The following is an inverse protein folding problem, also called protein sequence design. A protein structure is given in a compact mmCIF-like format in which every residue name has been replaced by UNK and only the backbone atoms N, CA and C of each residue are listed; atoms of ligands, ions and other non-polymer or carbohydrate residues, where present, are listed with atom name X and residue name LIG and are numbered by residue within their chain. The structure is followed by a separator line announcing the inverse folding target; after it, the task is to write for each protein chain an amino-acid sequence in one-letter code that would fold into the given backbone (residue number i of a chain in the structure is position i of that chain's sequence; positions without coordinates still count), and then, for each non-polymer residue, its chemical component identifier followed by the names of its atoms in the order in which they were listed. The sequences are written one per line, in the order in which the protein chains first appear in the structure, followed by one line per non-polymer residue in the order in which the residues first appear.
data_IF_671816897440
#
_entry.id   IF_671816897440
#
_cell.length_a   1.000
_cell.length_b   1.000
_cell.length_c   1.000
_cell.angle_alpha   90.00
_cell.angle_beta   90.00
_cell.angle_gamma   90.00
#
_symmetry.space_group_name_H-M   'P 1'
#
loop_
_entity.id
_entity.type
_entity.pdbx_description
1 polymer ?
#
# COMPACT_ATOMS: atom_id res chain seq x y z
N UNK A 1 12.49 27.03 -17.52
CA UNK A 1 14.29 25.98 -17.34
C UNK A 1 13.90 24.54 -16.62
N UNK A 2 14.43 23.82 -16.95
CA UNK A 2 14.19 22.89 -15.99
C UNK A 2 15.41 23.13 -15.15
N UNK A 3 15.30 22.66 -13.93
CA UNK A 3 17.18 22.88 -13.02
C UNK A 3 17.19 21.51 -12.29
N UNK A 4 18.47 20.86 -12.17
CA UNK A 4 19.19 20.02 -11.13
C UNK A 4 19.51 20.29 -10.22
N UNK A 5 19.32 19.84 -9.23
CA UNK A 5 20.57 20.13 -7.76
C UNK A 5 21.11 19.35 -7.47
N UNK A 6 22.78 20.28 -7.93
CA UNK A 6 24.00 19.68 -7.94
C UNK A 6 24.80 20.29 -6.49
N UNK A 7 25.22 19.68 -5.65
CA UNK A 7 25.86 19.98 -4.20
C UNK A 7 24.81 21.30 -3.75
N UNK A 8 23.79 21.30 -3.42
CA UNK A 8 22.67 21.79 -3.31
C UNK A 8 22.81 23.33 -4.06
N UNK A 9 22.93 23.23 -5.43
CA UNK A 9 22.90 24.32 -6.28
C UNK A 9 21.75 23.94 -7.26
N UNK A 10 20.85 24.86 -7.94
CA UNK A 10 20.04 24.47 -8.90
C UNK A 10 21.30 24.94 -10.17
N UNK A 11 21.52 23.99 -10.98
CA UNK A 11 22.14 23.75 -12.33
C UNK A 11 21.02 23.96 -13.18
N UNK A 12 21.36 25.29 -14.05
CA UNK A 12 19.90 24.82 -15.25
C UNK A 12 20.10 23.69 -16.12
N UNK A 13 19.37 23.01 -16.84
CA UNK A 13 19.52 22.06 -17.63
C UNK A 13 19.69 22.63 -19.08
N UNK A 14 20.99 22.91 -19.80
CA UNK A 14 21.02 23.36 -20.69
C UNK A 14 21.93 22.05 -21.98
N UNK A 15 21.04 21.99 -23.14
CA UNK A 15 21.24 21.07 -24.39
C UNK A 15 21.57 21.63 -25.71
N UNK A 16 22.54 21.50 -26.04
CA UNK A 16 23.78 21.38 -27.42
C UNK A 16 23.43 20.24 -28.18
N UNK A 17 23.02 20.10 -29.25
CA UNK A 17 22.95 19.12 -30.22
C UNK A 17 22.41 17.74 -29.74
N UNK A 18 21.86 18.54 -28.85
CA UNK A 18 21.21 16.43 -28.09
C UNK A 18 22.17 15.96 -26.82
N UNK A 19 23.02 17.07 -26.90
CA UNK A 19 23.73 16.54 -25.40
C UNK A 19 23.69 17.30 -24.36
N UNK A 20 24.06 17.19 -23.07
CA UNK A 20 24.21 17.64 -22.05
C UNK A 20 25.22 18.68 -21.60
N UNK A 21 25.47 19.81 -21.98
CA UNK A 21 25.92 20.87 -21.76
C UNK A 21 25.77 21.53 -20.39
N UNK A 22 27.35 21.99 -20.01
CA UNK A 22 27.83 22.85 -18.81
C UNK A 22 28.53 24.15 -19.26
N UNK A 23 28.38 25.14 -18.22
CA UNK A 23 29.66 26.29 -18.52
C UNK A 23 30.16 26.21 -17.79
N UNK A 24 31.33 26.60 -17.94
CA UNK A 24 32.91 27.60 -16.69
C UNK A 24 31.83 27.67 -16.09
N UNK A 25 31.21 29.14 -15.65
CA UNK A 25 30.51 29.59 -14.57
C UNK A 25 29.71 28.63 -13.65
N UNK A 26 28.96 27.50 -14.45
CA UNK A 26 28.28 26.61 -13.61
C UNK A 26 29.40 25.52 -12.52
N UNK A 27 30.40 25.41 -14.07
CA UNK A 27 31.25 24.38 -13.18
C UNK A 27 32.15 25.47 -11.76
N UNK A 28 32.47 26.91 -11.83
CA UNK A 28 32.82 27.10 -10.76
C UNK A 28 31.94 27.22 -9.31
N UNK A 29 30.63 27.46 -10.23
CA UNK A 29 29.54 27.50 -9.15
C UNK A 29 29.20 26.02 -8.36
N UNK A 30 29.20 24.87 -8.63
CA UNK A 30 29.02 23.31 -8.63
C UNK A 30 30.08 23.45 -7.24
N UNK A 31 31.79 23.79 -8.08
CA UNK A 31 32.62 23.17 -7.26
C UNK A 31 33.00 24.75 -5.95
N UNK A 32 32.31 25.02 -5.67
CA UNK A 32 32.69 26.23 -4.73
C UNK A 32 33.65 26.73 -4.78
N UNK A 33 34.21 27.50 -6.12
CA UNK A 33 35.44 28.12 -6.90
C UNK A 33 35.14 29.79 -6.83
N UNK A 34 36.31 30.67 -6.64
CA UNK A 34 35.91 31.72 -7.23
C UNK A 34 35.90 31.67 -8.30
N UNK A 35 34.45 32.60 -9.28
CA UNK A 35 34.00 32.70 -10.57
C UNK A 35 35.88 33.35 -11.67
N UNK A 36 35.55 32.27 -12.05
CA UNK A 36 36.97 32.33 -13.51
C UNK A 36 38.08 31.40 -13.08
N UNK A 37 37.65 30.76 -11.87
CA UNK A 37 38.96 29.49 -12.11
C UNK A 37 38.94 28.69 -13.19
N UNK A 38 37.75 28.13 -13.33
CA UNK A 38 37.31 26.87 -14.41
C UNK A 38 37.76 27.86 -15.69
N UNK A 39 37.71 28.66 -16.25
CA UNK A 39 37.97 29.46 -16.81
C UNK A 39 39.56 29.64 -17.24
N UNK A 40 40.21 29.79 -16.18
CA UNK A 40 41.80 29.63 -16.19
C UNK A 40 42.16 28.14 -16.36
N UNK A 41 42.03 27.43 -15.62
CA UNK A 41 41.96 25.60 -16.01
C UNK A 41 41.90 25.24 -17.18
N UNK A 42 40.82 25.94 -18.11
CA UNK A 42 40.38 25.43 -19.50
C UNK A 42 41.39 25.91 -20.15
N UNK A 43 41.93 27.56 -19.95
CA UNK A 43 42.65 28.54 -20.98
C UNK A 43 44.17 27.94 -20.56
N UNK A 44 44.89 27.34 -19.52
CA UNK A 44 45.90 27.06 -19.29
C UNK A 44 46.05 25.60 -19.97
N UNK A 45 45.01 24.73 -19.82
CA UNK A 45 45.24 23.71 -20.70
C UNK A 45 44.21 23.19 -22.32
N UNK A 46 44.14 24.52 -22.67
CA UNK A 46 43.79 24.40 -23.90
C UNK A 46 43.98 23.43 -25.22
N UNK A 47 45.00 23.11 -25.22
CA UNK A 47 45.82 22.39 -26.21
C UNK A 47 45.45 20.54 -25.83
N UNK A 48 44.77 20.75 -25.07
CA UNK A 48 44.39 19.45 -24.50
C UNK A 48 43.06 19.05 -25.02
N UNK A 49 41.64 20.26 -24.97
CA UNK A 49 40.79 20.21 -25.30
C UNK A 49 40.43 20.18 -26.94
N UNK A 50 39.36 19.15 -26.88
CA UNK A 50 39.31 18.95 -28.58
C UNK A 50 38.27 19.81 -28.58
N UNK A 51 37.71 20.38 -29.71
CA UNK A 51 36.22 21.52 -30.15
C UNK A 51 35.86 20.54 -30.93
N UNK A 52 34.77 20.42 -30.88
CA UNK A 52 32.87 19.74 -31.43
C UNK A 52 33.10 18.25 -30.37
N UNK A 53 34.07 18.23 -29.32
CA UNK A 53 33.68 16.62 -28.57
C UNK A 53 34.22 17.23 -26.77
N UNK A 54 34.91 18.07 -26.74
CA UNK A 54 35.21 18.01 -25.13
C UNK A 54 34.53 19.69 -25.09
N UNK A 55 34.13 20.36 -26.15
CA UNK A 55 34.05 21.80 -25.72
C UNK A 55 32.75 22.72 -26.76
N UNK A 56 32.04 23.42 -27.13
CA UNK A 56 31.92 24.44 -28.46
C UNK A 56 31.90 25.76 -27.92
N UNK A 57 32.33 26.45 -28.50
CA UNK A 57 32.74 28.06 -28.87
C UNK A 57 31.40 28.31 -29.34
N UNK A 58 30.47 29.45 -28.57
CA UNK A 58 29.31 30.34 -29.22
C UNK A 58 29.29 31.62 -28.87
N UNK A 59 28.65 32.54 -29.73
CA UNK A 59 28.57 33.66 -30.01
C UNK A 59 27.51 34.35 -28.84
N UNK A 60 27.83 35.50 -28.95
CA UNK A 60 26.80 36.25 -27.79
C UNK A 60 25.11 36.10 -28.20
N UNK A 61 25.01 36.06 -29.36
CA UNK A 61 23.45 35.93 -29.99
C UNK A 61 23.15 34.37 -29.65
N UNK A 62 24.00 33.52 -30.14
CA UNK A 62 23.55 31.81 -29.93
C UNK A 62 23.26 31.84 -28.37
N UNK A 63 24.49 32.54 -27.39
CA UNK A 63 23.96 32.28 -25.88
C UNK A 63 22.65 32.43 -25.15
N UNK A 64 21.91 33.77 -26.15
CA UNK A 64 21.29 34.26 -25.29
C UNK A 64 19.58 33.59 -25.99
N UNK A 65 19.89 32.71 -27.44
CA UNK A 65 18.43 31.80 -27.35
C UNK A 65 19.00 30.81 -26.64
N UNK A 66 20.05 30.00 -26.42
CA UNK A 66 20.03 29.39 -24.66
C UNK A 66 19.55 29.77 -23.76
N UNK A 67 19.13 30.88 -23.58
CA UNK A 67 19.27 31.55 -22.07
C UNK A 67 19.82 31.70 -21.02
N UNK A 68 21.49 32.14 -22.02
CA UNK A 68 22.81 32.50 -21.24
C UNK A 68 22.94 33.31 -21.35
N UNK A 69 22.99 34.63 -20.45
CA UNK A 69 23.43 36.01 -21.25
C UNK A 69 25.44 36.14 -20.94
N UNK A 70 25.90 35.89 -22.42
CA UNK A 70 27.12 35.82 -22.32
C UNK A 70 27.89 37.28 -23.23
N UNK A 71 27.96 38.28 -22.72
CA UNK A 71 28.77 39.37 -23.68
C UNK A 71 29.92 39.09 -24.60
N UNK A 72 30.86 38.22 -24.24
CA UNK A 72 31.58 37.66 -24.59
C UNK A 72 32.05 36.40 -25.64
N UNK A 73 30.68 35.76 -26.06
CA UNK A 73 30.52 34.54 -26.68
C UNK A 73 30.65 33.91 -24.83
N UNK A 74 30.24 32.29 -25.31
CA UNK A 74 30.32 31.27 -24.46
C UNK A 74 30.86 29.78 -24.84
N UNK A 75 31.46 29.15 -23.52
CA UNK A 75 31.87 28.02 -23.99
C UNK A 75 31.01 27.58 -23.28
N UNK A 76 30.42 26.33 -24.04
CA UNK A 76 29.95 24.45 -23.41
C UNK A 76 31.14 23.92 -23.22
N UNK A 77 30.87 23.06 -22.51
CA UNK A 77 31.56 21.79 -21.84
C UNK A 77 30.76 20.80 -22.01
N UNK A 78 30.87 19.99 -22.78
CA UNK A 78 30.09 18.29 -23.14
C UNK A 78 30.58 17.29 -21.19
N UNK A 79 30.24 16.13 -21.38
CA UNK A 79 30.59 15.76 -20.54
C UNK A 79 32.36 15.25 -20.34
N UNK A 80 32.84 15.23 -21.59
CA UNK A 80 34.13 14.85 -21.66
C UNK A 80 34.96 15.85 -21.68
N UNK A 81 34.66 17.15 -21.98
CA UNK A 81 35.24 18.31 -21.58
C UNK A 81 35.14 18.70 -20.08
N UNK A 82 34.27 18.59 -19.49
CA UNK A 82 33.59 18.51 -17.45
C UNK A 82 35.18 17.39 -17.36
N UNK A 83 34.79 16.27 -17.49
CA UNK A 83 35.84 15.89 -17.19
C UNK A 83 37.46 16.22 -17.10
N UNK A 84 37.56 16.40 -18.55
CA UNK A 84 39.19 16.74 -18.91
C UNK A 84 39.63 18.01 -18.13
N UNK A 85 38.64 18.87 -17.76
CA UNK A 85 38.91 20.01 -17.01
C UNK A 85 39.61 19.65 -15.30
N UNK A 86 38.32 19.34 -14.45
CA UNK A 86 38.42 18.42 -13.52
C UNK A 86 39.63 17.75 -13.25
N UNK A 87 39.92 17.04 -14.38
CA UNK A 87 41.40 16.92 -13.44
C UNK A 87 42.39 17.65 -13.07
N UNK A 88 42.30 18.90 -13.06
CA UNK A 88 43.07 19.39 -12.21
C UNK A 88 42.20 19.68 -10.49
N UNK A 89 40.95 19.85 -10.21
CA UNK A 89 40.93 19.70 -8.79
C UNK A 89 41.01 18.56 -8.39
N UNK A 90 41.61 18.68 -7.23
CA UNK A 90 42.49 17.43 -6.77
C UNK A 90 41.83 17.82 -5.08
N UNK A 91 40.94 18.13 -4.46
CA UNK A 91 39.90 18.11 -3.41
C UNK A 91 38.82 16.92 -3.43
N UNK A 92 38.28 16.92 -2.13
CA UNK A 92 36.97 15.86 -1.51
C UNK A 92 35.59 16.23 -2.02
N UNK A 93 35.62 17.87 -2.47
CA UNK A 93 34.23 18.03 -2.68
C UNK A 93 34.45 18.00 -3.72
N UNK A 94 35.43 18.33 -5.10
CA UNK A 94 35.43 18.18 -6.33
C UNK A 94 35.23 16.56 -6.74
N UNK A 95 35.31 15.25 -6.21
CA UNK A 95 35.27 13.98 -6.15
C UNK A 95 33.73 13.83 -6.08
N UNK A 96 32.81 14.16 -5.19
CA UNK A 96 31.53 14.68 -4.90
C UNK A 96 30.63 14.98 -6.19
N UNK A 97 31.14 16.30 -6.24
CA UNK A 97 30.51 17.27 -7.25
C UNK A 97 30.77 16.31 -8.30
N UNK A 98 31.70 15.83 -8.82
CA UNK A 98 32.12 15.01 -10.35
C UNK A 98 31.10 14.12 -10.39
N UNK A 99 30.82 12.87 -9.24
CA UNK A 99 29.73 12.09 -9.12
C UNK A 99 28.30 12.11 -9.28
N UNK A 100 28.56 13.57 -8.48
CA UNK A 100 27.27 14.15 -8.97
C UNK A 100 26.24 14.82 -10.20
N UNK A 101 27.35 15.18 -10.96
CA UNK A 101 27.11 15.66 -11.96
C UNK A 101 26.63 14.90 -13.47
N UNK A 102 27.60 13.51 -13.24
CA UNK A 102 27.65 12.32 -14.18
C UNK A 102 26.69 11.55 -13.88
N UNK A 103 26.45 11.56 -13.13
CA UNK A 103 24.72 10.56 -12.68
C UNK A 103 24.07 11.38 -12.95
N UNK A 104 23.68 12.52 -12.63
CA UNK A 104 22.35 13.62 -11.88
C UNK A 104 21.90 14.04 -13.39
N UNK A 105 22.98 14.60 -14.22
CA UNK A 105 22.89 16.13 -14.81
C UNK A 105 23.37 15.32 -16.57
N UNK A 106 24.87 14.86 -16.78
CA UNK A 106 24.91 14.40 -18.22
C UNK A 106 24.82 12.95 -18.36
N UNK A 107 24.18 12.14 -17.37
CA UNK A 107 23.51 10.58 -17.77
C UNK A 107 22.37 11.30 -18.63
N UNK A 108 21.81 12.05 -19.42
CA UNK A 108 20.52 11.45 -20.11
C UNK A 108 20.13 10.26 -20.22
N UNK A 109 19.12 9.93 -19.58
CA UNK A 109 18.45 8.63 -20.11
C UNK A 109 17.85 9.00 -21.30
N UNK A 110 18.49 8.20 -22.36
CA UNK A 110 17.73 8.15 -23.38
C UNK A 110 16.15 8.45 -23.04
N UNK A 111 15.59 8.90 -23.90
CA UNK A 111 13.79 8.44 -23.93
C UNK A 111 13.67 6.91 -24.60
N UNK A 112 13.02 5.76 -23.72
CA UNK A 112 13.12 4.43 -24.12
C UNK A 112 12.34 4.77 -25.26
N UNK A 113 12.77 3.82 -26.80
CA UNK A 113 12.30 3.54 -27.45
C UNK A 113 10.72 3.28 -27.64
N UNK A 114 9.98 3.42 -28.57
CA UNK A 114 8.46 3.26 -28.18
C UNK A 114 8.06 1.65 -27.35
N UNK A 115 9.51 0.56 -28.29
CA UNK A 115 9.51 -0.82 -27.89
C UNK A 115 9.84 -0.79 -26.57
N UNK A 116 11.44 -0.29 -25.90
CA UNK A 116 11.39 -0.52 -24.63
C UNK A 116 10.12 0.05 -23.70
N UNK A 117 9.58 1.14 -24.22
CA UNK A 117 8.27 1.38 -23.17
C UNK A 117 7.06 0.06 -23.20
N UNK A 118 6.93 0.00 -24.59
CA UNK A 118 6.07 -1.50 -24.41
C UNK A 118 6.49 -2.25 -23.73
N UNK A 119 7.85 -2.84 -23.97
CA UNK A 119 7.91 -3.71 -22.99
C UNK A 119 8.29 -3.36 -21.15
N UNK A 120 8.32 -2.47 -21.08
CA UNK A 120 8.23 -2.32 -19.46
C UNK A 120 7.16 -2.65 -19.14
N UNK A 121 5.91 -1.61 -19.50
CA UNK A 121 4.53 -1.45 -19.34
C UNK A 121 4.18 -2.75 -19.14
N UNK A 122 4.15 -3.94 -19.94
CA UNK A 122 4.16 -5.21 -20.37
C UNK A 122 4.34 -5.57 -19.14
N UNK A 123 5.55 -5.79 -18.69
CA UNK A 123 6.27 -6.30 -17.31
C UNK A 123 5.70 -5.98 -16.08
N UNK A 124 5.42 -4.89 -16.22
CA UNK A 124 4.65 -4.46 -15.18
C UNK A 124 3.51 -4.25 -15.04
N UNK A 125 2.60 -4.66 -16.17
CA UNK A 125 1.11 -5.31 -16.31
C UNK A 125 1.12 -6.79 -16.14
N UNK A 126 1.76 -7.29 -15.99
CA UNK A 126 2.68 -8.82 -15.00
C UNK A 126 2.56 -9.07 -14.22
N UNK A 127 3.54 -7.88 -13.62
CA UNK A 127 3.80 -7.99 -12.09
C UNK A 127 2.37 -7.75 -11.33
N UNK A 128 1.70 -6.30 -11.77
CA UNK A 128 0.25 -6.29 -11.40
C UNK A 128 -0.71 -6.93 -11.57
N UNK A 129 -0.67 -8.26 -12.59
CA UNK A 129 -1.60 -9.23 -12.60
C UNK A 129 -1.35 -10.44 -11.49
N UNK A 130 0.12 -10.64 -11.38
CA UNK A 130 0.25 -11.79 -10.06
C UNK A 130 -0.05 -11.45 -8.64
N UNK A 131 0.00 -9.96 -8.63
CA UNK A 131 0.10 -9.11 -7.14
C UNK A 131 -1.54 -9.37 -6.77
N UNK A 132 -2.45 -9.21 -8.09
CA UNK A 132 -3.68 -8.97 -7.98
C UNK A 132 -4.54 -10.30 -7.43
N UNK A 133 -3.55 -12.02 -8.05
CA UNK A 133 -4.09 -12.80 -8.08
C UNK A 133 -3.77 -13.28 -6.93
N UNK A 134 -2.22 -13.03 -6.02
CA UNK A 134 -2.41 -13.08 -4.54
C UNK A 134 -2.97 -12.25 -3.27
N UNK A 135 -3.67 -11.04 -3.80
CA UNK A 135 -5.00 -10.48 -3.05
C UNK A 135 -5.93 -11.54 -2.77
N UNK A 136 -6.30 -11.96 -4.46
CA UNK A 136 -7.62 -12.91 -4.08
C UNK A 136 -7.51 -13.80 -3.26
N UNK A 137 -6.35 -14.40 -3.82
CA UNK A 137 -6.12 -15.91 -2.37
C UNK A 137 -6.34 -14.85 -1.03
N UNK A 138 -5.82 -13.93 -0.98
CA UNK A 138 -5.92 -13.97 0.53
C UNK A 138 -7.57 -13.14 1.03
N UNK A 139 -7.83 -12.76 -0.01
CA UNK A 139 -9.38 -11.87 0.06
C UNK A 139 -9.91 -13.35 0.30
N UNK A 140 -10.10 -14.51 0.02
CA UNK A 140 -10.78 -15.64 0.41
C UNK A 140 -10.15 -16.21 1.13
N UNK A 141 -8.94 -16.49 2.03
CA UNK A 141 -8.95 -17.17 3.81
C UNK A 141 -9.55 -16.12 4.32
N UNK A 142 -9.29 -14.70 4.25
CA UNK A 142 -9.77 -13.29 5.18
C UNK A 142 -11.55 -14.06 5.12
N UNK A 143 -11.92 -14.02 4.18
CA UNK A 143 -13.94 -14.20 3.90
C UNK A 143 -13.70 -15.60 5.12
N UNK A 144 -13.13 -16.69 4.53
CA UNK A 144 -13.17 -18.19 5.45
C UNK A 144 -12.98 -17.69 6.94
N UNK A 145 -11.70 -16.53 7.28
CA UNK A 145 -11.81 -16.34 8.86
C UNK A 145 -12.80 -15.58 9.18
N UNK A 146 -13.48 -14.66 8.63
CA UNK A 146 -14.65 -13.75 9.11
C UNK A 146 -15.81 -14.89 9.15
N UNK A 147 -16.08 -15.64 8.20
CA UNK A 147 -17.11 -16.70 8.53
C UNK A 147 -16.97 -17.96 9.56
N UNK A 148 -16.01 -17.58 9.63
CA UNK A 148 -15.61 -18.76 10.84
C UNK A 148 -15.86 -18.07 12.54
N UNK A 149 -15.15 -16.55 12.47
CA UNK A 149 -15.08 -16.02 13.27
C UNK A 149 -16.97 -15.09 13.50
N UNK A 150 -18.07 -15.19 12.48
CA UNK A 150 -19.16 -14.73 12.45
C UNK A 150 -20.11 -16.19 13.20
N UNK A 151 -20.12 -17.46 12.97
CA UNK A 151 -20.55 -18.99 13.11
C UNK A 151 -20.11 -18.78 14.65
N UNK A 152 -18.85 -18.13 14.69
CA UNK A 152 -18.17 -18.44 16.05
C UNK A 152 -17.42 -20.32 16.10
N UNK A 153 -16.41 -20.52 17.37
CA UNK A 153 -16.14 -21.43 17.18
C UNK A 153 -17.28 -22.55 18.02
N UNK A 154 -19.10 -22.42 17.79
CA UNK A 154 -19.80 -22.78 18.29
C UNK A 154 -19.98 -24.43 17.84
N UNK A 155 -19.91 -25.20 18.39
CA UNK A 155 -19.68 -26.32 17.88
C UNK A 155 -20.97 -27.03 17.28
N UNK A 156 -20.56 -27.81 16.44
CA UNK A 156 -22.20 -28.05 15.32
C UNK A 156 -22.84 -28.70 16.05
N UNK A 157 -24.42 -28.13 15.77
CA UNK A 157 -25.93 -28.94 16.58
C UNK A 157 -26.17 -28.13 18.15
N UNK A 158 -25.23 -27.16 18.18
CA UNK A 158 -25.44 -25.94 19.58
C UNK A 158 -25.98 -24.62 18.96
N UNK A 159 -27.11 -24.03 19.87
CA UNK A 159 -27.21 -22.42 19.39
C UNK A 159 -27.24 -21.77 21.06
N UNK A 160 -27.19 -20.85 20.67
CA UNK A 160 -27.83 -19.79 21.77
C UNK A 160 -28.41 -19.73 22.17
N UNK A 161 -29.17 -19.10 23.47
CA UNK A 161 -30.60 -19.46 24.26
C UNK A 161 -31.66 -18.59 23.54
N UNK A 162 -31.24 -17.40 22.88
CA UNK A 162 -31.91 -16.27 22.23
C UNK A 162 -32.32 -17.70 20.75
N UNK A 163 -31.85 -18.17 20.13
CA UNK A 163 -32.37 -18.93 19.65
C UNK A 163 -33.29 -19.84 19.48
N UNK A 164 -33.32 -20.47 20.51
CA UNK A 164 -34.16 -21.44 21.06
C UNK A 164 -35.40 -20.52 21.84
N UNK A 165 -35.65 -19.43 21.94
CA UNK A 165 -36.77 -18.51 22.11
C UNK A 165 -36.95 -18.20 21.42
N UNK A 166 -36.55 -18.06 20.11
CA UNK A 166 -37.25 -17.10 19.11
C UNK A 166 -38.07 -18.45 18.33
N UNK A 167 -37.66 -19.90 18.13
CA UNK A 167 -38.22 -21.06 17.63
C UNK A 167 -39.39 -21.54 18.70
N UNK A 168 -39.27 -21.77 19.95
CA UNK A 168 -40.43 -22.33 20.62
C UNK A 168 -41.06 -21.29 21.40
N UNK A 169 -40.75 -19.88 20.76
CA UNK A 169 -41.97 -19.10 21.14
C UNK A 169 -42.28 -18.76 22.92
N UNK A 170 -40.96 -19.34 23.48
CA UNK A 170 -41.31 -19.29 25.04
C UNK A 170 -39.93 -18.38 26.15
N UNK A 171 -40.11 -17.82 27.03
CA UNK A 171 -39.52 -17.00 27.60
C UNK A 171 -37.81 -18.05 27.84
N UNK A 172 -37.21 -17.18 28.12
CA UNK A 172 -35.47 -17.58 28.58
C UNK A 172 -35.45 -18.31 29.50
N UNK A 173 -35.98 -17.68 30.54
CA UNK A 173 -36.22 -18.76 31.75
C UNK A 173 -37.16 -19.98 31.64
N UNK A 174 -38.00 -20.45 30.54
CA UNK A 174 -38.75 -21.23 30.32
C UNK A 174 -37.89 -22.17 29.41
N UNK A 175 -37.41 -21.50 29.10
CA UNK A 175 -36.21 -22.19 27.89
C UNK A 175 -35.05 -22.90 28.74
N UNK A 176 -35.00 -22.34 29.92
CA UNK A 176 -33.64 -23.14 30.95
C UNK A 176 -34.55 -24.32 31.56
N UNK A 177 -35.40 -23.50 31.96
CA UNK A 177 -36.38 -25.04 32.81
C UNK A 177 -36.57 -26.15 32.06
N UNK A 178 -36.95 -25.95 30.63
CA UNK A 178 -37.22 -26.95 29.68
C UNK A 178 -35.61 -28.21 29.68
N UNK A 179 -34.75 -27.35 29.98
CA UNK A 179 -33.17 -27.83 29.88
C UNK A 179 -33.16 -28.41 30.88
N UNK A 180 -33.54 -27.82 31.96
CA UNK A 180 -33.11 -28.69 33.05
C UNK A 180 -34.00 -30.02 32.95
N UNK A 181 -35.42 -29.97 33.33
CA UNK A 181 -36.13 -30.55 33.18
C UNK A 181 -35.99 -31.98 32.75
N UNK A 182 -35.60 -32.17 31.24
CA UNK A 182 -35.14 -33.02 30.23
C UNK A 182 -34.07 -32.91 30.11
N UNK A 183 -33.10 -32.45 30.73
CA UNK A 183 -31.83 -32.76 31.06
C UNK A 183 -31.10 -32.84 29.25
N UNK A 184 -30.99 -31.63 28.73
CA UNK A 184 -30.74 -31.16 27.49
C UNK A 184 -29.56 -30.61 27.38
N UNK A 185 -28.56 -31.36 26.90
CA UNK A 185 -27.04 -31.02 27.01
C UNK A 185 -26.94 -29.57 26.66
N UNK A 186 -25.82 -28.76 27.64
CA UNK A 186 -25.44 -27.64 27.45
C UNK A 186 -24.16 -27.79 27.87
N UNK A 187 -23.62 -26.52 26.57
CA UNK A 187 -21.91 -26.37 26.80
C UNK A 187 -22.17 -24.87 27.04
N UNK A 188 -20.84 -23.92 27.23
CA UNK A 188 -20.24 -22.97 26.83
C UNK A 188 -19.52 -22.64 26.26
N UNK A 189 -19.89 -21.12 25.13
CA UNK A 189 -19.15 -21.14 23.94
C UNK A 189 -18.78 -19.36 24.48
N UNK A 190 -17.51 -19.71 24.10
CA UNK A 190 -16.29 -18.42 24.14
C UNK A 190 -16.49 -17.26 23.03
N UNK A 191 -16.78 -15.89 23.09
CA UNK A 191 -16.57 -15.26 21.90
C UNK A 191 -16.12 -13.78 22.34
N UNK A 192 -16.16 -12.80 21.44
CA UNK A 192 -15.22 -11.49 21.75
C UNK A 192 -16.08 -10.36 21.33
N UNK A 193 -16.40 -9.66 22.40
CA UNK A 193 -17.33 -8.59 22.23
C UNK A 193 -16.70 -7.46 21.35
N UNK A 194 -17.87 -6.70 20.17
CA UNK A 194 -17.33 -5.89 19.92
C UNK A 194 -16.31 -4.65 20.16
N UNK A 195 -15.67 -4.30 21.97
CA UNK A 195 -14.98 -3.81 22.30
C UNK A 195 -13.69 -4.76 22.62
N UNK A 196 -13.61 -5.74 22.14
CA UNK A 196 -12.54 -6.58 21.84
C UNK A 196 -12.55 -7.33 23.32
N UNK A 197 -13.02 -7.79 24.14
CA UNK A 197 -13.33 -8.76 25.48
C UNK A 197 -13.95 -9.89 25.03
N UNK A 198 -12.99 -10.77 26.08
CA UNK A 198 -13.70 -12.18 25.99
C UNK A 198 -14.87 -12.07 26.73
N UNK A 199 -16.07 -12.84 26.29
CA UNK A 199 -17.10 -13.20 27.13
C UNK A 199 -17.45 -15.21 27.10
N UNK A 200 -18.01 -14.81 27.63
CA UNK A 200 -19.11 -16.02 27.60
C UNK A 200 -20.38 -16.49 27.71
N UNK A 201 -21.13 -17.35 26.91
CA UNK A 201 -22.61 -17.42 27.07
C UNK A 201 -22.63 -19.23 27.29
N UNK A 202 -23.91 -19.22 27.68
CA UNK A 202 -24.58 -20.68 27.77
C UNK A 202 -24.80 -21.14 26.20
N UNK A 203 -24.84 -22.47 25.60
CA UNK A 203 -25.43 -22.50 24.85
C UNK A 203 -26.30 -24.44 24.74
N UNK A 204 -27.16 -24.56 23.73
CA UNK A 204 -28.39 -25.94 24.38
C UNK A 204 -28.00 -26.78 22.67
N UNK A 205 -27.95 -27.62 22.63
CA UNK A 205 -28.20 -28.64 21.40
C UNK A 205 -29.54 -28.36 20.86
N UNK A 206 -29.36 -27.84 19.78
CA UNK A 206 -30.87 -27.60 19.26
C UNK A 206 -31.81 -28.66 19.00
N UNK A 207 -31.76 -29.84 18.32
CA UNK A 207 -31.95 -30.68 18.42
C UNK A 207 -32.67 -31.48 19.44
N UNK A 208 -32.20 -31.83 20.38
CA UNK A 208 -32.41 -32.55 21.56
C UNK A 208 -33.51 -31.29 22.45
N UNK A 209 -33.26 -30.37 22.10
CA UNK A 209 -33.80 -29.05 22.88
C UNK A 209 -35.09 -29.16 22.25
N UNK A 210 -35.55 -29.06 20.65
CA UNK A 210 -36.41 -29.09 20.15
C UNK A 210 -37.49 -29.99 20.21
N UNK A 211 -37.09 -31.58 20.07
CA UNK A 211 -37.71 -33.16 20.68
C UNK A 211 -38.23 -32.97 21.88
N UNK A 212 -37.56 -32.53 22.71
CA UNK A 212 -38.31 -32.09 23.98
C UNK A 212 -39.26 -31.19 24.24
N UNK A 213 -39.13 -30.26 23.73
CA UNK A 213 -40.19 -28.84 23.39
C UNK A 213 -41.41 -29.63 22.94
N UNK A 214 -41.17 -29.99 21.64
CA UNK A 214 -42.67 -30.81 21.29
C UNK A 214 -43.19 -32.03 21.90
N UNK A 215 -42.12 -32.53 22.63
CA UNK A 215 -42.93 -34.14 23.15
C UNK A 215 -43.61 -32.86 24.57
N UNK A 216 -43.05 -31.76 25.71
CA UNK A 216 -44.01 -30.91 26.22
C UNK A 216 -45.07 -30.63 25.55
N UNK A 217 -45.17 -29.99 24.60
CA UNK A 217 -46.11 -29.30 23.93
C UNK A 217 -47.41 -30.58 23.86
N UNK A 218 -46.63 -31.62 23.24
CA UNK A 218 -48.08 -32.50 23.43
C UNK A 218 -48.70 -33.32 24.71
N UNK A 219 -48.40 -33.30 25.59
CA UNK A 219 -48.23 -33.46 26.90
C UNK A 219 -48.86 -32.37 27.59
N UNK A 220 -49.19 -30.73 27.33
CA UNK A 220 -49.61 -29.66 27.88
C UNK A 220 -51.05 -29.42 27.89
N UNK A 221 -51.41 -29.29 28.48
CA UNK A 221 -53.03 -28.57 28.62
C UNK A 221 -53.45 -27.08 28.14
N UNK A 222 -54.31 -26.62 27.08
CA UNK A 222 -54.00 -25.32 26.99
C UNK A 222 -55.54 -24.82 28.09
N UNK A 223 -54.86 -23.50 28.56
CA UNK A 223 -55.32 -22.76 29.77
C UNK A 223 -55.43 -21.39 28.95
N UNK A 224 -56.40 -21.02 27.99
CA UNK A 224 -56.49 -19.65 27.70
C UNK A 224 -55.32 -19.64 26.60
N UNK A 225 -54.68 -18.44 26.86
CA UNK A 225 -53.15 -18.04 26.41
C UNK A 225 -52.01 -18.50 26.85
N UNK A 226 -52.21 -19.39 27.66
CA UNK A 226 -51.15 -20.13 28.45
C UNK A 226 -51.35 -21.40 28.07
N UNK A 227 -50.30 -22.25 28.53
CA UNK A 227 -50.28 -23.77 28.85
C UNK A 227 -49.89 -24.03 30.38
N UNK A 228 -50.62 -25.25 30.45
CA UNK A 228 -50.22 -25.53 31.83
C UNK A 228 -48.92 -27.30 31.57
N UNK A 229 -47.93 -27.60 32.05
CA UNK A 229 -47.36 -28.72 31.99
C UNK A 229 -47.04 -29.27 33.42
N UNK A 230 -47.05 -30.67 34.19
CA UNK A 230 -46.69 -30.85 35.34
C UNK A 230 -44.72 -30.63 35.51
N UNK A 231 -44.00 -30.28 34.65
CA UNK A 231 -42.90 -30.83 34.65
C UNK A 231 -42.21 -28.63 34.32
N UNK A 232 -43.33 -28.12 33.81
CA UNK A 232 -43.28 -26.57 33.83
C UNK A 232 -44.20 -25.47 34.14
N UNK A 233 -45.10 -26.14 34.95
CA UNK A 233 -45.96 -25.33 35.68
C UNK A 233 -46.74 -24.15 34.24
N UNK A 234 -47.58 -23.23 34.53
CA UNK A 234 -48.39 -22.33 33.96
C UNK A 234 -46.58 -21.76 32.88
N UNK A 235 -47.08 -21.96 31.54
CA UNK A 235 -46.49 -20.95 30.57
C UNK A 235 -46.62 -20.67 29.40
N UNK A 236 -45.94 -19.51 28.85
CA UNK A 236 -46.42 -19.39 27.09
C UNK A 236 -45.69 -19.51 26.10
N UNK A 237 -46.23 -20.29 24.92
CA UNK A 237 -45.25 -20.29 23.81
C UNK A 237 -46.19 -19.92 22.82
N UNK A 238 -45.67 -19.00 21.74
CA UNK A 238 -46.29 -18.28 20.97
C UNK A 238 -45.35 -18.55 19.23
N UNK A 239 -46.51 -18.72 18.35
CA UNK A 239 -45.21 -18.67 16.89
C UNK A 239 -44.91 -20.07 16.62
N UNK A 240 -45.22 -20.81 17.44
CA UNK A 240 -44.19 -22.39 17.20
C UNK A 240 -44.90 -23.44 16.23
N UNK A 241 -46.36 -23.46 16.25
CA UNK A 241 -47.03 -24.02 15.02
C UNK A 241 -46.58 -24.34 13.98
N UNK A 242 -46.04 -23.33 13.19
CA UNK A 242 -45.70 -23.28 11.85
C UNK A 242 -44.07 -23.34 11.71
N UNK A 243 -43.51 -23.88 12.47
CA UNK A 243 -42.10 -23.95 12.23
C UNK A 243 -41.52 -25.57 13.04
N UNK A 244 -42.18 -26.53 12.06
CA UNK A 244 -41.69 -27.97 12.51
C UNK A 244 -40.97 -28.38 10.86
#
# INVERSE_FOLDING_TARGET
MNTVTINNKQLPEIEYRGQRVVTLKMIDEVHQRPEGTARKRFNDNKCRFVEGEDYFVRNSDEAREMGVTAPNGIIFLTESGYLMLVKSFTDDLAWKVQRELVNNYFRTREPLTEIEMIAAMAADAVRQQKRLNQVEVRIETVTEAVENIKRGNMRAGYVGYRQVVAKSGMTDAKCRNLVNAYRIPTDTHEFMTPDGLLSRRAIVELEPFMEAFHQMMSEAEPRGTRWYHPKMGLFQAIGWEGKA
#
